data_IF_026972950972
#
_entry.id   IF_026972950972
#
_cell.length_a   1.000
_cell.length_b   1.000
_cell.length_c   1.000
_cell.angle_alpha   90.00
_cell.angle_beta   90.00
_cell.angle_gamma   90.00
#
_symmetry.space_group_name_H-M   'P 1'
#
loop_
_entity.id
_entity.type
_entity.pdbx_description
1 polymer ?
#
# COMPACT_ATOMS: atom_id res chain seq x y z
N UNK A 1 -3.25 11.70 -30.40
CA UNK A 1 -2.82 10.94 -29.29
C UNK A 1 -4.37 11.52 -28.84
N UNK A 2 -4.41 9.92 -28.64
CA UNK A 2 -6.32 10.16 -28.18
C UNK A 2 -5.50 10.03 -26.48
N UNK A 3 -6.42 11.29 -25.84
CA UNK A 3 -6.23 11.36 -24.67
C UNK A 3 -6.66 10.07 -23.39
N UNK A 4 -5.17 9.74 -22.04
CA UNK A 4 -5.64 8.91 -21.42
C UNK A 4 -6.38 9.76 -20.73
N UNK A 5 -7.57 9.16 -19.73
CA UNK A 5 -8.56 10.17 -19.08
C UNK A 5 -8.14 8.89 -17.47
N UNK A 6 -7.34 9.90 -17.01
CA UNK A 6 -6.77 9.01 -15.40
C UNK A 6 -7.90 8.50 -14.63
N UNK A 7 -9.01 9.61 -14.72
CA UNK A 7 -10.14 8.44 -13.73
C UNK A 7 -10.85 7.75 -13.84
N UNK A 8 -10.61 6.63 -15.11
CA UNK A 8 -11.02 5.53 -16.01
C UNK A 8 -10.47 4.58 -14.93
N UNK A 9 -9.14 4.51 -14.03
CA UNK A 9 -8.37 3.86 -13.49
C UNK A 9 -9.42 3.64 -12.24
N UNK A 10 -10.38 4.51 -11.73
CA UNK A 10 -10.93 4.01 -10.54
C UNK A 10 -12.09 3.21 -10.52
N UNK A 11 -11.57 3.38 -12.07
CA UNK A 11 -13.02 1.76 -11.86
C UNK A 11 -12.15 0.08 -12.12
N UNK A 12 -11.15 0.40 -11.58
CA UNK A 12 -10.30 -1.05 -11.19
C UNK A 12 -10.60 -1.46 -10.00
N UNK A 13 -11.50 -2.37 -10.06
CA UNK A 13 -11.55 -2.92 -8.83
C UNK A 13 -10.28 -4.13 -8.05
N UNK A 14 -10.11 -3.12 -6.32
CA UNK A 14 -8.70 -3.44 -5.69
C UNK A 14 -9.12 -3.95 -4.95
N UNK A 15 -8.49 -4.84 -3.63
CA UNK A 15 -8.40 -5.34 -2.52
C UNK A 15 -7.35 -4.33 -1.53
N UNK A 16 -7.00 -4.11 -0.86
CA UNK A 16 -6.09 -3.15 0.10
C UNK A 16 -5.88 -4.01 1.28
N UNK A 17 -4.26 -4.30 1.29
CA UNK A 17 -3.24 -4.65 1.74
C UNK A 17 -1.96 -4.12 2.35
N UNK A 18 -2.20 -4.67 3.43
CA UNK A 18 -0.38 -4.55 4.11
C UNK A 18 0.57 -5.64 3.71
N UNK A 19 1.82 -5.22 3.07
CA UNK A 19 2.84 -5.93 2.94
C UNK A 19 4.01 -5.83 3.87
N UNK A 20 4.77 -6.89 4.24
CA UNK A 20 5.66 -6.98 5.78
C UNK A 20 7.08 -6.94 5.16
N UNK A 21 8.01 -6.82 5.39
CA UNK A 21 9.10 -7.25 5.15
C UNK A 21 10.33 -7.02 6.39
N UNK A 22 11.34 -7.75 6.34
CA UNK A 22 12.60 -7.05 7.52
C UNK A 22 14.11 -7.51 6.90
N UNK A 23 14.70 -6.10 7.11
CA UNK A 23 15.90 -5.40 6.12
C UNK A 23 17.26 -6.34 6.88
N UNK A 24 16.93 -7.28 7.85
CA UNK A 24 17.99 -7.73 8.91
C UNK A 24 17.77 -6.94 10.15
N UNK A 25 17.49 -5.66 10.41
CA UNK A 25 17.48 -5.02 11.19
C UNK A 25 16.30 -4.82 12.22
N UNK A 26 15.41 -4.45 11.75
CA UNK A 26 14.15 -4.21 11.66
C UNK A 26 12.89 -4.42 10.66
N UNK A 27 11.64 -4.84 11.32
CA UNK A 27 10.89 -5.02 10.42
C UNK A 27 9.55 -3.60 9.62
N UNK A 28 9.69 -3.90 8.62
CA UNK A 28 8.92 -2.70 8.01
C UNK A 28 7.62 -3.09 7.58
N UNK A 29 6.62 -2.23 6.98
CA UNK A 29 5.65 -2.34 5.78
C UNK A 29 5.35 -1.03 5.27
N UNK A 30 4.42 -1.86 4.54
CA UNK A 30 3.71 -0.54 3.66
C UNK A 30 1.98 -1.00 3.06
N UNK A 31 1.25 0.01 2.57
CA UNK A 31 0.34 -0.20 2.58
C UNK A 31 -0.08 -1.01 0.82
N UNK A 32 -0.49 -1.64 -0.02
CA UNK A 32 -1.00 -1.57 -1.34
C UNK A 32 -1.92 -2.55 -1.79
N UNK A 33 -2.34 -2.16 -2.89
CA UNK A 33 -3.67 -2.55 -3.72
C UNK A 33 -3.52 -3.27 -4.63
N UNK A 34 -2.47 -3.59 -4.97
CA UNK A 34 -1.85 -4.42 -6.42
C UNK A 34 -1.63 -6.06 -6.30
N UNK A 35 -2.03 -6.54 -4.89
CA UNK A 35 -1.68 -8.20 -5.04
C UNK A 35 -3.13 -8.81 -5.84
N UNK A 36 -2.53 -9.94 -6.83
CA UNK A 36 -3.33 -10.55 -7.61
C UNK A 36 -2.94 -11.99 -7.81
N UNK A 37 -3.47 -12.93 -7.76
CA UNK A 37 -3.32 -14.22 -7.85
C UNK A 37 -3.37 -14.30 -9.91
N UNK A 38 -1.84 -14.98 -9.32
CA UNK A 38 -1.49 -15.31 -11.23
C UNK A 38 -1.94 -16.91 -11.52
N UNK A 39 -1.76 -17.49 -10.87
CA UNK A 39 -1.34 -19.02 -11.42
C UNK A 39 -2.26 -19.90 -10.23
N UNK A 40 -2.63 -21.02 -10.26
CA UNK A 40 -3.15 -21.79 -8.95
C UNK A 40 -2.22 -23.12 -8.83
N UNK A 41 -1.48 -23.21 -10.02
CA UNK A 41 -0.61 -24.80 -10.02
C UNK A 41 0.85 -24.24 -10.63
N UNK A 42 2.12 -23.93 -10.64
CA UNK A 42 2.10 -23.59 -8.87
C UNK A 42 1.10 -22.26 -8.03
N UNK A 43 1.13 -22.20 -7.20
CA UNK A 43 0.42 -21.15 -6.79
C UNK A 43 1.36 -19.54 -6.45
N UNK A 44 1.11 -18.95 -7.40
CA UNK A 44 1.36 -17.82 -7.88
C UNK A 44 0.84 -16.24 -7.53
N UNK A 45 1.42 -15.10 -6.72
CA UNK A 45 0.58 -13.98 -7.09
C UNK A 45 1.82 -12.95 -7.28
N UNK A 46 1.22 -11.96 -7.45
CA UNK A 46 2.27 -11.20 -7.99
C UNK A 46 1.47 -9.43 -6.90
N UNK A 47 2.70 -8.65 -6.92
CA UNK A 47 2.41 -7.40 -6.23
C UNK A 47 3.10 -6.38 -6.50
N UNK A 48 2.72 -5.13 -7.00
CA UNK A 48 3.72 -3.90 -7.88
C UNK A 48 3.71 -2.75 -6.29
N UNK A 49 4.78 -2.68 -6.08
CA UNK A 49 5.36 -1.98 -5.37
C UNK A 49 6.31 -0.63 -5.98
N UNK A 50 5.94 0.39 -5.23
CA UNK A 50 6.48 1.28 -5.99
C UNK A 50 8.16 2.29 -5.52
N UNK A 51 8.40 2.24 -6.52
CA UNK A 51 10.01 1.75 -6.26
C UNK A 51 10.38 3.25 -5.21
N UNK A 52 9.85 4.34 -4.76
CA UNK A 52 10.47 5.15 -4.04
C UNK A 52 9.64 4.30 -1.97
N UNK A 53 9.20 3.40 -2.50
CA UNK A 53 8.70 3.00 -1.10
C UNK A 53 10.22 2.13 -0.36
N UNK A 54 10.84 2.43 1.06
CA UNK A 54 12.04 1.25 1.48
C UNK A 54 11.47 -0.22 1.33
N UNK A 55 10.22 -0.26 1.83
CA UNK A 55 10.00 -1.91 1.47
C UNK A 55 10.57 -2.19 -0.18
N UNK A 56 10.19 -1.82 -1.06
CA UNK A 56 10.84 -2.28 -2.31
C UNK A 56 11.89 -2.51 -2.65
N UNK A 57 13.06 -1.56 -2.21
CA UNK A 57 14.61 -2.04 -2.05
C UNK A 57 14.87 -3.36 -0.93
N UNK A 58 14.43 -3.30 0.17
CA UNK A 58 14.35 -4.62 1.11
C UNK A 58 13.90 -5.75 0.57
N UNK A 59 12.66 -6.38 0.16
CA UNK A 59 11.70 -7.07 -0.77
C UNK A 59 12.94 -7.41 -1.70
N UNK A 60 13.40 -6.75 -2.86
CA UNK A 60 14.03 -6.94 -3.83
C UNK A 60 15.38 -7.46 -3.63
N UNK A 61 15.97 -7.27 -2.19
CA UNK A 61 16.64 -7.86 -2.03
C UNK A 61 17.04 -9.18 -0.97
N UNK A 62 15.93 -8.66 -0.23
CA UNK A 62 16.05 -10.14 0.68
C UNK A 62 14.97 -11.74 -0.26
N UNK A 63 14.19 -11.19 -1.10
CA UNK A 63 13.61 -11.69 -1.69
C UNK A 63 12.39 -12.73 -0.98
N UNK A 64 12.01 -11.66 -0.01
CA UNK A 64 10.49 -11.89 1.11
C UNK A 64 9.62 -11.26 1.36
N UNK A 65 8.54 -11.50 1.25
CA UNK A 65 7.74 -10.59 2.01
C UNK A 65 6.22 -11.18 2.89
N UNK A 66 5.68 -10.51 3.30
CA UNK A 66 4.47 -11.45 3.44
C UNK A 66 3.18 -10.61 3.47
N UNK A 67 2.01 -10.56 2.57
CA UNK A 67 0.80 -10.01 2.38
C UNK A 67 -0.02 -10.35 3.43
N UNK A 68 -1.11 -9.23 4.84
CA UNK A 68 -2.10 -9.24 5.13
C UNK A 68 -3.04 -8.67 4.15
N UNK A 69 -4.05 -9.32 4.11
CA UNK A 69 -5.55 -8.92 3.57
C UNK A 69 -6.41 -8.14 4.64
N UNK A 70 -6.23 -7.00 4.48
CA UNK A 70 -6.90 -6.00 5.50
C UNK A 70 -8.38 -6.17 5.89
N UNK A 71 -9.23 -6.38 6.80
CA UNK A 71 -10.74 -6.32 6.88
C UNK A 71 -11.11 -4.94 6.87
N UNK A 72 -12.67 -4.92 5.98
CA UNK A 72 -13.35 -3.54 7.16
C UNK A 72 -13.20 -2.69 8.28
N UNK A 73 -12.71 -3.77 9.29
CA UNK A 73 -12.81 -3.29 10.80
C UNK A 73 -11.39 -2.70 11.05
N UNK A 74 -10.30 -2.93 10.20
CA UNK A 74 -9.24 -2.19 10.32
C UNK A 74 -9.08 -0.92 10.23
N UNK A 75 -8.57 -0.05 11.51
CA UNK A 75 -8.29 1.73 11.65
C UNK A 75 -8.14 2.19 11.01
N UNK A 76 -7.94 3.71 11.00
CA UNK A 76 -7.62 4.44 9.94
C UNK A 76 -5.78 4.66 10.36
N UNK A 77 -5.63 4.73 11.60
CA UNK A 77 -4.15 4.50 11.83
C UNK A 77 -3.47 3.58 11.53
N UNK A 78 -3.67 2.52 11.15
CA UNK A 78 -3.15 1.27 10.69
C UNK A 78 -2.52 1.94 9.26
N UNK A 79 -3.97 2.72 8.62
CA UNK A 79 -3.49 3.22 6.59
C UNK A 79 -1.85 4.41 6.98
N UNK A 80 -2.08 5.22 8.51
CA UNK A 80 -1.28 6.55 8.62
C UNK A 80 0.15 5.96 9.05
N UNK A 81 0.13 4.93 9.79
CA UNK A 81 1.29 4.23 10.12
C UNK A 81 2.14 3.62 8.85
N UNK A 82 1.62 2.73 8.32
CA UNK A 82 2.17 1.63 7.18
C UNK A 82 2.10 2.51 6.01
N UNK A 83 1.33 3.46 5.82
CA UNK A 83 0.97 4.04 4.55
C UNK A 83 1.57 5.65 4.16
N UNK A 84 1.63 6.19 5.05
CA UNK A 84 1.87 7.94 5.23
C UNK A 84 3.39 8.12 5.69
N UNK A 85 4.54 7.40 6.19
CA UNK A 85 5.44 7.00 6.92
C UNK A 85 6.52 6.34 6.05
N UNK A 86 7.90 6.60 6.32
CA UNK A 86 8.94 5.99 5.61
C UNK A 86 9.32 5.10 6.55
N UNK A 87 9.62 3.94 6.23
CA UNK A 87 10.19 3.12 7.12
C UNK A 87 11.96 2.94 6.87
N UNK A 88 12.39 4.70 6.41
CA UNK A 88 13.87 4.86 6.91
C UNK A 88 13.71 5.00 8.05
N UNK A 89 12.59 6.24 8.61
CA UNK A 89 12.86 6.77 9.48
C UNK A 89 12.30 6.55 10.78
N UNK A 90 10.81 5.58 10.55
CA UNK A 90 9.75 5.58 11.49
C UNK A 90 10.09 3.75 11.67
N UNK A 91 9.85 3.23 13.16
CA UNK A 91 8.98 2.01 13.40
C UNK A 91 7.98 1.73 12.76
N UNK A 92 7.31 1.40 11.43
CA UNK A 92 6.10 1.60 11.35
C UNK A 92 5.46 0.23 11.80
N UNK A 93 6.29 -0.93 12.23
CA UNK A 93 5.49 -2.42 13.16
C UNK A 93 5.62 -2.30 14.29
N UNK A 94 5.99 -1.00 15.03
CA UNK A 94 6.08 -1.18 16.40
C UNK A 94 4.34 -0.99 16.94
N UNK A 95 4.11 -2.32 17.58
CA UNK A 95 2.97 -2.20 18.40
C UNK A 95 1.39 -2.92 17.44
N UNK A 96 2.06 -2.94 16.33
CA UNK A 96 1.21 -3.24 14.89
C UNK A 96 1.08 -4.89 14.37
N UNK A 97 2.23 -5.68 14.67
CA UNK A 97 2.31 -6.83 14.82
C UNK A 97 2.25 -7.81 15.72
N UNK A 98 1.69 -9.08 16.37
CA UNK A 98 1.66 -9.96 17.17
C UNK A 98 2.57 -11.16 17.22
N UNK A 99 2.56 -12.00 15.74
CA UNK A 99 4.07 -12.60 15.75
C UNK A 99 4.35 -12.76 14.26
N UNK A 100 5.26 -13.76 13.74
CA UNK A 100 6.36 -13.94 12.69
C UNK A 100 5.78 -15.19 11.93
N UNK A 101 5.46 -15.39 10.95
CA UNK A 101 5.13 -16.35 10.29
C UNK A 101 6.17 -17.41 9.95
N UNK A 102 6.57 -18.15 9.16
CA UNK A 102 7.15 -19.17 9.19
C UNK A 102 8.53 -19.00 8.66
N UNK A 103 8.47 -17.51 7.35
CA UNK A 103 9.86 -17.07 6.84
C UNK A 103 10.25 -15.95 7.78
N UNK A 104 9.55 -16.27 9.08
CA UNK A 104 10.55 -14.87 9.98
C UNK A 104 10.22 -13.57 10.35
N UNK A 105 9.15 -13.49 9.02
CA UNK A 105 8.61 -11.95 8.95
C UNK A 105 7.52 -11.82 9.54
N UNK A 106 7.22 -10.13 9.88
CA UNK A 106 5.69 -9.82 11.00
C UNK A 106 4.20 -10.20 10.00
N UNK A 107 3.53 -10.09 10.72
CA UNK A 107 2.23 -10.64 10.77
C UNK A 107 0.94 -10.26 11.61
N UNK A 108 0.27 -8.70 10.66
CA UNK A 108 -0.34 -8.14 11.89
C UNK A 108 -1.22 -8.77 12.64
N UNK A 109 -1.81 -7.95 13.39
CA UNK A 109 -2.79 -8.63 14.44
C UNK A 109 -4.03 -9.38 13.52
N UNK A 110 -4.60 -10.73 13.71
CA UNK A 110 -5.83 -11.04 13.45
C UNK A 110 -7.00 -10.50 14.02
N UNK A 111 -7.20 -9.56 14.85
CA UNK A 111 -8.30 -8.50 14.42
C UNK A 111 -8.89 -7.73 13.49
N UNK A 112 -7.24 -7.18 12.78
CA UNK A 112 -7.39 -6.20 11.42
C UNK A 112 -7.20 -7.08 10.12
N UNK A 113 -6.80 -8.20 10.23
CA UNK A 113 -6.79 -9.35 8.82
C UNK A 113 -7.74 -10.41 8.65
N UNK A 114 -7.78 -10.85 7.51
CA UNK A 114 -8.83 -12.03 7.78
C UNK A 114 -8.22 -13.28 7.15
N UNK A 115 -6.72 -13.00 6.68
CA UNK A 115 -5.62 -13.75 5.80
C UNK A 115 -4.60 -13.14 5.80
N UNK A 116 -3.78 -14.08 5.81
CA UNK A 116 -2.40 -14.10 5.10
C UNK A 116 -1.04 -14.63 4.06
N UNK A 117 -0.75 -14.56 3.46
CA UNK A 117 0.39 -15.11 2.31
C UNK A 117 1.55 -14.74 2.87
N UNK A 118 2.60 -15.92 2.96
CA UNK A 118 4.33 -15.53 3.17
C UNK A 118 4.37 -15.96 1.80
N UNK A 119 5.04 -14.79 1.01
CA UNK A 119 5.81 -15.16 -0.53
C UNK A 119 6.81 -14.74 -1.00
N UNK A 120 7.47 -15.72 -1.69
CA UNK A 120 8.94 -16.01 -2.20
C UNK A 120 9.34 -15.45 -3.70
N UNK A 121 10.16 -13.82 -3.57
CA UNK A 121 10.18 -13.86 -4.70
C UNK A 121 10.86 -14.47 -6.12
N UNK A 122 10.44 -14.60 -7.07
CA UNK A 122 10.63 -15.22 -8.07
C UNK A 122 11.59 -14.90 -9.71
N UNK A 123 10.59 -13.74 -9.66
CA UNK A 123 11.10 -12.76 -10.51
C UNK A 123 10.37 -11.44 -10.11
N UNK A 124 11.15 -10.77 -10.88
CA UNK A 124 11.21 -8.97 -10.96
C UNK A 124 10.73 -8.34 -11.99
N UNK A 125 9.95 -7.58 -12.04
CA UNK A 125 9.99 -6.81 -13.57
C UNK A 125 9.87 -5.74 -13.33
N UNK A 126 10.56 -4.46 -13.93
CA UNK A 126 10.81 -2.75 -13.84
C UNK A 126 9.53 -2.22 -14.76
N UNK A 127 8.81 -1.90 -14.17
CA UNK A 127 7.84 -1.19 -14.51
C UNK A 127 7.62 0.51 -14.25
N UNK A 128 9.20 0.98 -14.76
CA UNK A 128 9.30 2.45 -14.47
C UNK A 128 9.42 3.03 -12.61
N UNK A 129 8.09 3.38 -12.50
CA UNK A 129 7.40 4.04 -11.20
C UNK A 129 7.40 3.07 -9.91
N UNK A 130 7.04 1.50 -10.95
CA UNK A 130 6.73 0.50 -9.91
C UNK A 130 7.75 -0.89 -10.23
N UNK A 131 8.25 -1.64 -9.09
CA UNK A 131 8.19 -2.76 -9.28
C UNK A 131 6.67 -4.24 -9.43
N UNK A 132 7.25 -4.30 -10.32
CA UNK A 132 6.29 -6.37 -10.47
C UNK A 132 7.35 -7.03 -9.73
N UNK A 133 6.59 -7.79 -8.06
CA UNK A 133 7.32 -8.60 -7.98
C UNK A 133 6.24 -10.01 -8.35
N UNK A 134 6.84 -11.37 -8.72
CA UNK A 134 6.24 -12.43 -8.79
C UNK A 134 6.72 -13.96 -8.04
N UNK A 135 5.58 -13.96 -7.11
CA UNK A 135 6.20 -14.60 -6.08
C UNK A 135 5.33 -16.32 -5.66
N UNK A 136 6.11 -17.12 -5.50
CA UNK A 136 5.63 -18.31 -4.92
C UNK A 136 4.59 -17.97 -3.26
N UNK A 137 3.59 -18.65 -2.98
CA UNK A 137 2.87 -18.91 -1.75
C UNK A 137 3.90 -19.97 -1.01
N UNK A 138 4.69 -19.60 -0.43
CA UNK A 138 5.27 -20.79 1.01
C UNK A 138 4.15 -21.11 2.37
N UNK A 139 3.14 -19.96 2.22
CA UNK A 139 2.48 -20.12 3.55
C UNK A 139 1.21 -19.06 3.53
N UNK A 140 -0.05 -19.85 3.86
CA UNK A 140 -1.13 -19.31 3.81
C UNK A 140 -2.46 -19.66 4.88
N UNK A 141 -2.95 -18.91 5.20
CA UNK A 141 -3.69 -18.75 6.58
C UNK A 141 -4.65 -17.97 6.34
N UNK A 142 -6.20 -18.31 6.63
CA UNK A 142 -7.18 -18.14 7.04
C UNK A 142 -7.47 -17.29 8.23
N UNK A 143 -7.24 -16.65 8.90
CA UNK A 143 -7.52 -16.07 10.18
C UNK A 143 -8.97 -15.40 11.01
N UNK A 144 -10.09 -15.07 9.97
CA UNK A 144 -10.89 -14.81 10.39
C UNK A 144 -12.18 -14.48 9.15
N UNK A 145 -13.17 -14.59 9.42
CA UNK A 145 -14.29 -14.30 8.43
C UNK A 145 -14.93 -12.94 8.31
N UNK A 146 -14.25 -11.75 8.77
CA UNK A 146 -14.29 -10.61 8.35
C UNK A 146 -14.13 -9.94 7.04
N UNK A 147 -15.02 -8.96 5.90
CA UNK A 147 -14.93 -9.26 5.14
C UNK A 147 -13.50 -8.22 4.72
N UNK A 148 -13.17 -8.70 3.84
CA UNK A 148 -11.98 -7.62 2.94
C UNK A 148 -12.28 -6.65 2.72
N UNK A 149 -11.33 -5.50 2.99
CA UNK A 149 -11.04 -3.97 2.93
C UNK A 149 -10.88 -4.00 0.86
N UNK A 150 -11.76 -3.37 0.14
CA UNK A 150 -11.80 -3.00 -1.11
C UNK A 150 -11.16 -1.64 -0.58
N UNK A 151 -10.56 -0.93 -1.86
CA UNK A 151 -9.72 0.44 -2.10
C UNK A 151 -10.97 1.28 -2.02
N UNK A 152 -12.28 1.05 -2.66
CA UNK A 152 -13.47 1.51 -2.85
C UNK A 152 -13.98 1.74 -1.17
N UNK A 153 -13.86 0.83 -0.92
CA UNK A 153 -14.65 0.53 0.67
C UNK A 153 -13.70 1.61 1.62
N UNK A 154 -12.44 1.87 1.56
CA UNK A 154 -11.85 2.61 2.38
C UNK A 154 -11.90 3.72 2.03
N UNK A 155 -11.89 4.67 0.91
CA UNK A 155 -12.20 5.87 0.21
C UNK A 155 -13.32 5.87 0.87
N UNK A 156 -14.34 5.43 0.95
CA UNK A 156 -15.95 5.77 1.06
C UNK A 156 -15.83 6.19 2.30
N UNK A 157 -15.40 5.33 3.42
CA UNK A 157 -15.87 4.56 4.81
C UNK A 157 -14.69 5.00 5.59
N UNK A 158 -13.47 4.67 5.63
CA UNK A 158 -12.19 4.93 6.33
C UNK A 158 -11.23 6.08 6.02
N UNK A 159 -11.36 6.47 5.10
CA UNK A 159 -10.47 7.72 4.57
C UNK A 159 -11.00 9.01 5.37
N UNK A 160 -10.41 9.60 6.13
CA UNK A 160 -11.14 10.68 6.76
C UNK A 160 -11.05 12.14 5.74
N UNK A 161 -12.67 12.16 5.89
CA UNK A 161 -12.33 13.50 4.99
C UNK A 161 -12.32 14.76 5.57
N UNK A 162 -11.17 15.33 4.99
CA UNK A 162 -10.08 16.62 5.17
C UNK A 162 -11.64 17.47 5.11
N UNK A 163 -11.37 18.04 5.89
CA UNK A 163 -12.66 19.59 5.55
C UNK A 163 -11.61 20.74 5.53
N UNK A 164 -11.70 20.53 3.57
CA UNK A 164 -10.67 21.51 2.80
C UNK A 164 -11.62 23.00 3.19
N UNK A 165 -12.52 22.86 3.26
CA UNK A 165 -13.22 24.36 4.04
C UNK A 165 -12.29 25.81 4.26
N UNK A 166 -11.58 25.62 4.97
CA UNK A 166 -10.94 26.31 5.70
C UNK A 166 -9.46 26.80 4.85
N UNK A 167 -9.19 25.61 4.25
CA UNK A 167 -7.69 25.50 3.23
C UNK A 167 -7.97 25.76 2.36
N UNK A 168 -6.54 27.14 1.54
CA UNK A 168 -6.28 27.47 0.32
C UNK A 168 -5.24 26.68 -0.30
N UNK A 169 -5.34 26.45 -1.24
CA UNK A 169 -4.28 25.91 -2.05
C UNK A 169 -4.62 24.89 -2.98
N UNK A 170 -3.78 23.96 -3.15
CA UNK A 170 -4.25 22.09 -3.59
C UNK A 170 -4.43 21.36 -3.18
N UNK A 171 -5.36 20.06 -3.32
CA UNK A 171 -5.36 19.07 -2.41
C UNK A 171 -5.47 17.95 -3.59
N UNK A 172 -4.32 16.79 -3.09
CA UNK A 172 -3.92 15.79 -3.75
C UNK A 172 -5.70 14.99 -4.01
N UNK A 173 -5.67 14.39 -4.84
CA UNK A 173 -7.20 13.63 -5.45
C UNK A 173 -7.22 12.23 -4.67
N UNK A 174 -5.89 11.79 -4.68
CA UNK A 174 -5.54 10.17 -4.32
C UNK A 174 -5.47 10.27 -3.05
N UNK A 175 -4.64 10.89 -2.23
CA UNK A 175 -4.35 10.71 -0.53
C UNK A 175 -4.85 11.98 0.04
N UNK A 176 -5.32 12.79 -0.73
CA UNK A 176 -6.15 14.30 0.15
C UNK A 176 -4.92 15.05 1.01
N UNK A 177 -3.81 14.83 0.78
CA UNK A 177 -2.33 16.01 1.47
C UNK A 177 -2.77 17.40 0.52
N UNK A 178 -2.57 18.44 1.31
CA UNK A 178 -3.23 19.75 0.92
C UNK A 178 -1.76 20.51 0.87
N UNK A 179 -1.31 20.72 -0.52
CA UNK A 179 -0.16 22.08 -0.61
C UNK A 179 -1.00 23.28 -0.72
N UNK A 180 -0.26 23.88 1.06
CA UNK A 180 -1.00 25.14 1.00
C UNK A 180 -0.32 26.16 0.56
N UNK A 181 0.00 26.50 -0.81
CA UNK A 181 0.06 27.52 -1.57
C UNK A 181 -0.86 28.14 -2.95
N UNK A 182 -0.73 29.05 -2.95
CA UNK A 182 -1.05 29.87 -4.62
C UNK A 182 -1.25 29.54 -5.87
N UNK A 183 0.39 28.59 -5.44
CA UNK A 183 0.48 28.01 -7.04
C UNK A 183 1.02 26.45 -6.70
N UNK A 184 0.84 25.39 -7.58
CA UNK A 184 1.45 24.22 -8.15
C UNK A 184 2.69 24.16 -9.01
N UNK A 185 3.67 23.76 -8.71
CA UNK A 185 4.67 23.74 -9.50
C UNK A 185 4.48 22.55 -10.33
N UNK A 186 4.77 22.37 -11.71
CA UNK A 186 4.22 21.45 -12.62
C UNK A 186 4.73 19.93 -12.34
N UNK A 187 5.83 20.36 -11.80
CA UNK A 187 6.89 19.23 -10.97
C UNK A 187 6.64 18.93 -9.78
N UNK A 188 5.81 19.19 -9.11
CA UNK A 188 5.42 18.74 -7.51
C UNK A 188 4.96 17.54 -7.54
N UNK A 189 5.94 17.07 -6.60
CA UNK A 189 5.63 15.50 -5.96
C UNK A 189 4.56 15.47 -5.06
N UNK A 190 3.75 15.00 -4.82
CA UNK A 190 2.88 14.53 -3.52
C UNK A 190 4.17 13.81 -2.27
N UNK A 191 3.98 14.48 -0.81
CA UNK A 191 5.20 14.24 0.03
C UNK A 191 4.99 12.59 0.35
N UNK A 192 3.43 12.55 0.45
CA UNK A 192 2.88 10.99 0.79
C UNK A 192 2.81 10.42 -0.24
N UNK A 193 1.87 10.42 -1.66
CA UNK A 193 1.51 9.55 -2.23
C UNK A 193 1.92 9.29 -3.37
N UNK A 194 3.09 10.56 -3.58
CA UNK A 194 4.50 10.47 -4.89
C UNK A 194 3.56 10.55 -6.10
N UNK A 195 2.36 11.27 -6.40
CA UNK A 195 1.56 11.74 -7.16
C UNK A 195 1.94 12.79 -7.87
N UNK A 196 1.93 13.03 -9.51
CA UNK A 196 2.39 14.25 -9.32
C UNK A 196 1.47 15.23 -9.87
N UNK A 197 1.70 16.91 -9.90
CA UNK A 197 0.92 17.91 -10.25
C UNK A 197 -0.37 17.88 -10.67
N UNK A 198 -0.75 16.74 -11.73
CA UNK A 198 -2.16 16.53 -12.71
C UNK A 198 -2.79 15.57 -11.38
N UNK A 199 -2.09 15.08 -10.43
CA UNK A 199 -3.33 14.53 -9.45
C UNK A 199 -3.77 15.48 -8.12
N UNK A 200 -3.50 16.92 -8.45
CA UNK A 200 -4.09 18.33 -7.64
C UNK A 200 -4.53 18.71 -8.43
N UNK A 201 -5.93 19.33 -7.32
CA UNK A 201 -6.85 20.30 -7.78
C UNK A 201 -6.73 21.04 -6.88
N UNK A 202 -7.67 22.80 -6.86
CA UNK A 202 -7.35 24.16 -6.25
C UNK A 202 -8.33 23.87 -5.44
N UNK A 203 -8.44 24.22 -3.97
CA UNK A 203 -9.23 24.44 -3.14
C UNK A 203 -9.72 25.61 -3.66
N UNK A 204 -11.14 25.99 -3.91
CA UNK A 204 -11.92 26.75 -3.55
C UNK A 204 -12.68 27.54 -2.36
#
# INVERSE_FOLDING_TARGET
MEQIESKALFNIGYGLYAVTCNDGKKDNGLIVNTLIQQASSPLILSVAINKQNYSHDVIKETKKMNVCCLTIDTPFDIFEKLGFHSGRDTDKLKDVFNWKSQNGLAVLSGEIINAFFSLEVESYIDLGSHGLFICRVTEAKTLSSSETMTYSYYHKNVKPKKDTSKKKGYVCKICGYVHESDTLPPDFVCPICKHGAQDFEPIN
#
